data_IF_880786534301
#
_entry.id   IF_880786534301
#
_cell.length_a   1.000
_cell.length_b   1.000
_cell.length_c   1.000
_cell.angle_alpha   90.00
_cell.angle_beta   90.00
_cell.angle_gamma   90.00
#
_symmetry.space_group_name_H-M   'P 1'
#
loop_
_entity.id
_entity.type
_entity.pdbx_description
1 polymer ?
#
# COMPACT_ATOMS: atom_id res chain seq x y z
N UNK A 1 2.17 -0.32 15.04
CA UNK A 1 3.09 -1.34 14.76
C UNK A 1 3.49 -1.64 13.71
N UNK A 2 4.04 -2.75 13.67
CA UNK A 2 4.22 -3.84 12.26
C UNK A 2 5.18 -5.13 12.57
N UNK A 3 5.33 -5.96 11.49
CA UNK A 3 5.71 -6.97 11.68
C UNK A 3 7.66 -7.23 11.68
N UNK A 4 8.52 -6.87 12.26
CA UNK A 4 10.09 -6.94 12.04
C UNK A 4 10.23 -8.17 11.00
N UNK A 5 10.77 -7.69 10.04
CA UNK A 5 10.98 -9.26 9.05
C UNK A 5 10.13 -9.21 8.44
N UNK A 6 8.97 -8.61 8.49
CA UNK A 6 7.55 -8.85 7.28
C UNK A 6 7.13 -9.96 7.34
N UNK A 7 5.52 -10.05 6.57
CA UNK A 7 5.53 -11.37 6.27
C UNK A 7 5.80 -11.87 5.12
N UNK A 8 6.77 -13.04 4.64
CA UNK A 8 7.65 -13.86 4.01
C UNK A 8 6.70 -15.00 3.78
N UNK A 9 6.81 -15.53 2.20
CA UNK A 9 6.30 -16.36 1.37
C UNK A 9 7.29 -17.77 2.17
N UNK A 10 7.15 -18.64 3.02
CA UNK A 10 7.77 -19.93 3.32
C UNK A 10 6.70 -20.85 2.61
N UNK A 11 7.76 -21.99 1.38
CA UNK A 11 6.63 -22.90 0.50
C UNK A 11 5.65 -22.19 0.15
N UNK A 12 4.43 -22.94 0.47
CA UNK A 12 3.09 -22.35 -0.30
C UNK A 12 2.65 -21.25 0.78
N UNK A 13 2.87 -20.90 2.35
CA UNK A 13 2.01 -20.68 3.55
C UNK A 13 2.76 -18.97 3.33
N UNK A 14 1.68 -18.16 3.75
CA UNK A 14 2.89 -16.59 4.34
C UNK A 14 2.66 -17.27 6.10
N UNK A 15 4.38 -16.53 6.16
CA UNK A 15 4.73 -16.30 7.63
C UNK A 15 4.85 -15.16 8.05
N UNK A 16 4.47 -14.91 9.31
CA UNK A 16 4.91 -13.86 10.40
C UNK A 16 6.18 -13.89 10.60
N UNK A 17 7.23 -13.29 10.11
CA UNK A 17 9.14 -13.59 10.69
C UNK A 17 9.10 -13.26 12.23
N UNK A 18 7.83 -12.87 13.00
CA UNK A 18 8.28 -12.10 14.14
C UNK A 18 6.56 -11.99 14.88
N UNK A 19 6.81 -11.15 16.43
CA UNK A 19 5.60 -10.47 16.57
C UNK A 19 5.61 -9.27 16.40
N UNK A 20 4.22 -8.87 16.14
CA UNK A 20 3.99 -6.90 16.13
C UNK A 20 5.13 -6.32 16.90
N UNK A 21 5.93 -5.30 16.85
CA UNK A 21 6.34 -4.41 17.49
C UNK A 21 6.49 -3.39 16.86
N UNK A 22 6.57 -1.94 17.87
CA UNK A 22 6.83 -0.63 17.75
C UNK A 22 7.99 -0.22 16.61
N UNK A 23 7.88 0.57 15.98
CA UNK A 23 8.75 1.10 14.85
C UNK A 23 9.52 -0.10 13.69
N UNK A 24 8.72 -0.98 13.40
CA UNK A 24 9.40 -1.89 12.96
C UNK A 24 9.41 -1.74 11.53
N UNK A 25 8.64 -0.87 10.97
CA UNK A 25 8.26 -1.02 9.26
C UNK A 25 8.33 0.73 8.55
N UNK A 26 9.28 1.17 8.39
CA UNK A 26 10.09 2.56 8.20
C UNK A 26 8.73 3.21 7.31
N UNK A 27 8.97 1.74 6.07
CA UNK A 27 8.61 2.13 4.62
C UNK A 27 6.88 2.66 4.91
N UNK A 28 6.11 1.31 5.21
CA UNK A 28 4.48 1.27 5.25
C UNK A 28 4.20 2.56 6.39
N UNK A 29 4.81 2.61 7.02
CA UNK A 29 4.67 3.73 8.33
C UNK A 29 4.70 4.85 7.87
N UNK A 30 5.78 5.32 6.95
CA UNK A 30 5.91 6.61 6.50
C UNK A 30 4.38 6.86 5.54
N UNK A 31 3.78 5.39 4.30
CA UNK A 31 2.82 5.61 3.92
C UNK A 31 1.60 6.36 4.69
N UNK A 32 1.44 5.73 5.75
CA UNK A 32 0.13 5.76 6.87
C UNK A 32 0.27 6.66 7.31
N UNK A 33 1.41 7.60 7.93
CA UNK A 33 1.78 8.53 8.43
C UNK A 33 1.62 10.36 7.74
N UNK A 34 1.77 9.86 6.73
CA UNK A 34 1.89 10.97 5.53
C UNK A 34 0.11 11.05 5.12
N UNK A 35 -0.76 9.61 4.80
CA UNK A 35 -2.15 9.60 4.88
C UNK A 35 -2.83 10.10 6.10
N UNK A 36 -2.44 10.27 7.42
CA UNK A 36 -3.07 10.45 8.55
C UNK A 36 -3.11 12.16 8.59
N UNK A 37 -2.09 12.49 8.10
CA UNK A 37 -1.95 14.13 7.95
C UNK A 37 -3.29 14.68 7.23
N UNK A 38 -3.74 13.66 6.52
CA UNK A 38 -4.82 14.12 5.66
C UNK A 38 -6.71 13.31 5.86
N UNK A 39 -6.53 12.10 6.82
CA UNK A 39 -7.23 10.72 6.90
C UNK A 39 -6.72 10.20 8.33
N UNK A 40 -7.11 10.72 9.33
CA UNK A 40 -6.56 11.01 11.07
C UNK A 40 -7.00 9.15 11.03
N UNK A 41 -7.89 9.07 10.74
CA UNK A 41 -8.65 7.74 11.05
C UNK A 41 -7.72 6.26 10.41
N UNK A 42 -7.45 6.67 9.04
CA UNK A 42 -6.98 5.74 8.09
C UNK A 42 -5.44 5.53 8.78
N UNK A 43 -5.18 4.54 9.97
CA UNK A 43 -4.11 4.38 10.76
C UNK A 43 -3.21 3.43 10.85
N UNK A 44 -3.81 2.43 9.56
CA UNK A 44 -3.45 0.96 8.93
C UNK A 44 -3.38 0.76 7.91
N UNK A 45 -1.98 0.15 7.50
CA UNK A 45 -2.18 -0.06 5.78
C UNK A 45 -1.33 -1.51 5.81
N UNK A 46 -0.86 -2.36 4.69
CA UNK A 46 -0.03 -3.28 4.08
C UNK A 46 0.42 -3.26 2.77
N UNK A 47 1.58 -3.93 2.46
CA UNK A 47 1.83 -3.73 0.78
C UNK A 47 2.02 -4.86 0.80
N UNK A 48 1.42 -5.42 -0.45
CA UNK A 48 1.82 -6.25 -1.40
C UNK A 48 1.96 -6.36 -2.91
N UNK A 49 2.42 -7.66 -3.18
CA UNK A 49 2.89 -7.47 -4.88
C UNK A 49 2.07 -6.84 -5.73
N UNK A 50 2.49 -6.09 -6.65
CA UNK A 50 1.88 -5.53 -7.88
C UNK A 50 1.22 -6.80 -8.90
N UNK A 51 -0.20 -6.88 -8.45
CA UNK A 51 -0.68 -7.36 -10.01
C UNK A 51 -1.93 -6.48 -10.03
N UNK A 52 -2.28 -6.82 -11.77
CA UNK A 52 -2.94 -5.63 -12.43
C UNK A 52 -4.75 -6.58 -11.79
N UNK A 53 -4.77 -7.57 -11.95
CA UNK A 53 -6.06 -8.53 -11.28
C UNK A 53 -6.18 -7.61 -10.08
N UNK A 54 -5.35 -7.50 -9.10
CA UNK A 54 -5.65 -7.03 -7.84
C UNK A 54 -6.50 -5.69 -7.87
N UNK A 55 -5.81 -4.82 -8.36
CA UNK A 55 -6.31 -3.40 -9.20
C UNK A 55 -7.63 -3.88 -9.94
N UNK A 56 -8.28 -4.72 -10.68
CA UNK A 56 -9.04 -4.65 -11.52
C UNK A 56 -10.33 -5.35 -10.52
N UNK A 57 -9.88 -6.36 -9.58
CA UNK A 57 -10.92 -6.27 -8.37
C UNK A 57 -11.19 -5.78 -8.00
N UNK A 58 -10.26 -4.60 -7.24
CA UNK A 58 -10.89 -3.62 -6.04
C UNK A 58 -11.27 -2.61 -6.97
N UNK A 59 -11.13 -2.07 -8.13
CA UNK A 59 -12.35 -1.26 -9.05
C UNK A 59 -13.32 -1.64 -8.78
N UNK A 60 -13.82 -2.93 -9.61
CA UNK A 60 -15.05 -4.11 -9.46
C UNK A 60 -15.81 -3.80 -8.29
N UNK A 61 -15.07 -3.60 -6.81
CA UNK A 61 -15.93 -3.81 -5.69
C UNK A 61 -16.10 -2.17 -4.74
N UNK A 62 -15.87 -1.43 -5.79
CA UNK A 62 -16.35 0.03 -5.91
C UNK A 62 -15.41 0.91 -4.91
N UNK A 63 -14.13 -0.28 -4.55
CA UNK A 63 -13.33 0.96 -4.06
C UNK A 63 -12.35 2.00 -5.07
N UNK A 64 -11.72 2.85 -4.14
CA UNK A 64 -10.92 4.07 -4.30
C UNK A 64 -9.48 3.97 -4.65
N UNK A 65 -9.17 3.61 -5.77
CA UNK A 65 -7.66 3.30 -6.55
C UNK A 65 -7.32 4.45 -7.12
N UNK A 66 -6.17 4.75 -6.43
CA UNK A 66 -4.78 5.46 -6.88
C UNK A 66 -3.86 5.22 -7.28
N UNK A 67 -3.04 5.45 -8.18
CA UNK A 67 -1.69 5.53 -8.32
C UNK A 67 -0.74 6.84 -8.56
N UNK A 68 0.73 6.62 -8.30
CA UNK A 68 1.99 7.27 -8.98
C UNK A 68 3.13 6.74 -9.69
N UNK A 69 3.31 7.47 -10.20
CA UNK A 69 4.63 6.89 -11.16
C UNK A 69 5.89 7.76 -10.58
N UNK A 70 7.22 6.80 -10.11
CA UNK A 70 8.19 6.84 -9.94
C UNK A 70 9.17 7.62 -10.92
N UNK A 71 8.75 7.70 -12.23
CA UNK A 71 9.77 8.83 -12.91
C UNK A 71 9.57 9.93 -12.71
N UNK A 72 7.63 10.23 -13.13
CA UNK A 72 7.43 11.63 -12.59
C UNK A 72 8.29 12.17 -11.28
N UNK A 73 8.98 11.88 -10.09
CA UNK A 73 9.44 11.78 -8.86
C UNK A 73 10.29 13.12 -9.05
N UNK A 74 10.27 14.32 -8.46
CA UNK A 74 11.33 15.15 -8.60
C UNK A 74 12.70 15.17 -8.17
N UNK A 75 13.91 15.09 -8.62
CA UNK A 75 15.05 14.53 -8.31
C UNK A 75 15.64 15.05 -7.21
N UNK A 76 15.28 16.04 -6.56
CA UNK A 76 15.83 16.63 -4.81
C UNK A 76 14.81 15.35 -3.92
N UNK A 77 13.64 15.24 -4.70
CA UNK A 77 12.47 13.78 -3.91
C UNK A 77 13.44 12.33 -3.95
N UNK A 78 13.67 12.30 -5.36
CA UNK A 78 14.13 10.97 -5.71
C UNK A 78 15.49 10.58 -5.05
N UNK A 79 16.57 11.94 -4.62
CA UNK A 79 17.92 11.82 -3.88
C UNK A 79 17.94 11.43 -2.37
N UNK A 80 16.83 12.15 -1.90
CA UNK A 80 17.02 12.66 -0.47
C UNK A 80 16.21 10.79 0.31
N UNK A 81 16.78 10.44 0.76
CA UNK A 81 15.74 9.05 1.81
C UNK A 81 14.70 9.18 2.33
N UNK A 82 13.72 8.73 2.16
CA UNK A 82 12.41 8.77 2.86
C UNK A 82 11.71 9.49 2.49
N UNK A 83 12.02 10.30 1.33
CA UNK A 83 10.55 11.41 0.14
C UNK A 83 9.87 10.57 -0.28
N UNK A 84 10.47 9.57 -1.07
CA UNK A 84 9.75 9.25 -2.33
C UNK A 84 7.73 8.73 -1.83
N UNK A 85 8.18 8.12 -0.48
CA UNK A 85 6.83 7.40 0.01
C UNK A 85 5.78 8.80 0.49
N UNK A 86 6.41 9.59 0.62
CA UNK A 86 5.18 11.00 1.06
C UNK A 86 4.98 11.51 -0.26
N UNK A 87 5.82 11.90 -0.61
CA UNK A 87 5.56 12.68 -2.55
C UNK A 87 4.36 11.33 -2.88
N UNK A 88 4.53 10.51 -3.71
CA UNK A 88 3.88 9.41 -3.69
C UNK A 88 2.44 9.17 -3.29
N UNK A 89 2.68 9.08 -1.99
CA UNK A 89 1.12 9.29 -1.34
C UNK A 89 0.63 10.60 -1.87
N UNK A 90 1.60 11.64 -1.53
CA UNK A 90 0.06 12.98 -2.00
C UNK A 90 0.27 13.05 -3.32
N UNK A 91 0.41 13.08 -4.52
CA UNK A 91 0.74 12.55 -5.73
C UNK A 91 -0.65 11.80 -6.03
N UNK A 92 -0.78 10.74 -5.77
CA UNK A 92 -1.98 9.91 -5.62
C UNK A 92 -2.71 10.29 -4.92
N UNK A 93 -3.09 11.30 -4.04
CA UNK A 93 -4.24 11.90 -3.65
C UNK A 93 -4.68 12.97 -4.27
N UNK A 94 -3.82 13.65 -5.03
CA UNK A 94 -3.89 14.74 -5.59
C UNK A 94 -5.17 14.51 -7.03
N UNK A 95 -4.45 12.78 -7.63
CA UNK A 95 -4.63 12.42 -8.86
C UNK A 95 -6.47 12.19 -8.65
N UNK A 96 -6.92 12.07 -7.43
CA UNK A 96 -8.48 11.44 -6.74
C UNK A 96 -8.91 12.75 -6.36
N UNK A 97 -8.63 14.22 -6.65
CA UNK A 97 -9.04 15.13 -5.97
C UNK A 97 -9.43 15.44 -4.42
N UNK A 98 -8.01 14.72 -3.92
CA UNK A 98 -8.35 14.72 -2.34
C UNK A 98 -9.08 13.32 -1.51
N UNK A 99 -9.84 12.72 -2.17
CA UNK A 99 -10.58 11.19 -2.10
C UNK A 99 -9.91 10.37 -1.00
N UNK A 100 -10.48 10.02 0.06
CA UNK A 100 -10.10 8.91 0.97
C UNK A 100 -9.47 7.54 0.33
N UNK A 101 -8.39 6.93 -0.46
CA UNK A 101 -7.95 6.33 -1.10
C UNK A 101 -7.83 4.56 0.06
N UNK A 102 -8.73 3.78 -0.80
CA UNK A 102 -8.43 2.14 -0.24
C UNK A 102 -7.02 1.64 -0.41
N UNK A 103 -6.70 1.98 -1.74
CA UNK A 103 -5.63 1.12 -2.35
C UNK A 103 -4.90 2.78 -3.09
N UNK A 104 -3.18 2.27 -2.99
CA UNK A 104 -2.33 3.08 -3.76
C UNK A 104 -1.13 2.52 -4.51
N UNK A 105 -1.29 1.99 -5.76
CA UNK A 105 -0.18 1.34 -6.07
C UNK A 105 1.07 2.04 -6.91
N UNK A 106 2.25 1.57 -7.67
CA UNK A 106 2.99 2.22 -8.48
C UNK A 106 3.64 1.31 -9.01
N UNK A 107 3.99 1.24 -10.24
CA UNK A 107 4.23 0.11 -11.24
C UNK A 107 6.48 -0.09 -10.83
N UNK A 108 6.80 0.82 -10.14
CA UNK A 108 8.44 0.59 -10.25
C UNK A 108 9.27 1.56 -10.89
N UNK A 109 10.24 1.24 -10.62
CA UNK A 109 11.44 2.08 -11.23
C UNK A 109 12.59 1.23 -11.62
N UNK A 110 13.58 1.79 -11.50
CA UNK A 110 15.07 1.39 -11.92
C UNK A 110 15.64 0.55 -10.70
N UNK A 111 15.79 -0.66 -10.40
CA UNK A 111 15.88 -1.28 -8.95
C UNK A 111 14.98 -0.97 -7.63
N UNK A 112 13.57 -0.44 -8.15
CA UNK A 112 12.44 -0.69 -7.33
C UNK A 112 11.39 -1.71 -7.54
N UNK A 113 10.64 -2.54 -6.89
CA UNK A 113 10.16 -3.36 -7.64
C UNK A 113 8.52 -2.63 -7.37
N UNK A 114 7.38 -2.76 -8.60
CA UNK A 114 6.23 -2.51 -8.71
C UNK A 114 5.34 -3.04 -6.91
N UNK A 115 3.96 -2.22 -6.46
CA UNK A 115 3.76 -2.66 -5.31
C UNK A 115 2.30 -2.08 -5.35
N UNK A 116 1.49 -2.67 -3.91
CA UNK A 116 0.10 -2.01 -3.65
C UNK A 116 0.08 -1.73 -2.45
N UNK A 117 -0.45 -0.61 -1.90
CA UNK A 117 -0.79 -0.42 -0.62
C UNK A 117 -1.97 -0.32 -0.48
N UNK A 118 -2.44 -1.43 0.84
CA UNK A 118 -4.14 -1.17 0.74
C UNK A 118 -4.05 -0.67 2.34
N UNK A 119 -4.75 0.50 2.24
CA UNK A 119 -5.24 1.49 3.62
C UNK A 119 -6.78 0.80 4.38
N UNK A 120 -6.47 1.66 5.49
CA UNK A 120 -7.71 1.18 6.49
C UNK A 120 -7.92 1.73 8.14
N UNK A 121 -8.75 1.80 8.79
CA UNK A 121 -8.81 1.69 9.90
C UNK A 121 -7.99 1.41 10.68
N UNK A 122 -7.52 0.22 10.88
CA UNK A 122 -7.17 -0.66 11.25
C UNK A 122 -6.74 -1.83 10.75
N UNK A 123 -5.76 -3.20 11.52
CA UNK A 123 -5.20 -4.17 10.47
C UNK A 123 -6.72 -5.21 10.13
N UNK A 124 -7.57 -5.10 10.99
CA UNK A 124 -9.03 -5.77 10.63
C UNK A 124 -9.36 -5.87 8.94
N UNK A 125 -10.04 -4.07 9.35
CA UNK A 125 -10.07 -3.52 7.82
C UNK A 125 -9.86 -3.42 6.90
N UNK A 126 -8.36 -3.54 7.06
CA UNK A 126 -7.28 -3.86 5.70
C UNK A 126 -7.46 -5.08 5.25
N UNK A 127 -7.54 -6.04 6.32
CA UNK A 127 -7.42 -7.41 6.46
C UNK A 127 -9.13 -7.74 5.45
N UNK A 128 -10.28 -6.95 5.68
CA UNK A 128 -11.41 -7.81 5.08
C UNK A 128 -11.74 -6.57 3.68
N UNK A 129 -10.72 -6.13 3.56
CA UNK A 129 -10.38 -5.57 2.04
C UNK A 129 -9.89 -6.92 1.14
N UNK A 130 -8.74 -7.19 1.76
CA UNK A 130 -7.84 -7.74 1.21
C UNK A 130 -8.55 -9.10 0.79
N UNK A 131 -9.64 -9.72 1.96
CA UNK A 131 -10.60 -10.82 1.35
C UNK A 131 -11.50 -10.64 0.58
N UNK A 132 -12.16 -9.46 0.48
CA UNK A 132 -13.20 -9.22 -0.54
C UNK A 132 -12.22 -9.56 -1.81
N UNK A 133 -11.49 -8.97 -2.37
CA UNK A 133 -10.31 -8.97 -3.26
C UNK A 133 -9.93 -10.24 -3.45
N UNK A 134 -9.53 -11.14 -2.52
CA UNK A 134 -8.86 -12.45 -2.92
C UNK A 134 -10.15 -13.34 -3.65
N UNK A 135 -11.84 -13.09 -2.79
CA UNK A 135 -12.71 -13.79 -3.18
C UNK A 135 -12.77 -13.60 -4.97
N UNK A 136 -12.42 -12.22 -5.21
CA UNK A 136 -12.99 -11.70 -7.05
C UNK A 136 -12.09 -12.50 -7.80
N UNK A 137 -10.63 -12.70 -7.15
CA UNK A 137 -9.71 -13.53 -7.68
C UNK A 137 -9.77 -15.03 -7.84
N UNK A 138 -10.55 -15.50 -6.78
CA UNK A 138 -10.68 -16.76 -6.64
C UNK A 138 -11.70 -17.35 -7.76
N UNK A 139 -13.05 -16.59 -8.12
CA UNK A 139 -14.24 -17.15 -8.54
C UNK A 139 -13.48 -16.54 -10.28
N UNK A 140 -12.48 -16.04 -10.06
CA UNK A 140 -11.90 -15.55 -12.08
C UNK A 140 -10.94 -16.96 -12.57
N UNK A 141 -10.96 -17.96 -11.26
CA UNK A 141 -9.94 -19.03 -11.93
C UNK A 141 -10.79 -20.10 -12.15
#
# INVERSE_FOLDING_TARGET
AGIPGRIVKVDSKARASSCPWFNSSKHVASAVLTLMRYYPNLRSAINIKYNEEVISAARKLGYVVSSYDRREEPPEIKYTEGKTIPWGVKTALEKIGWRAPDLIYHLGDWGKEPMILVFGEDALRVLEKLEKIARILRNNK
#
